data_IF_063908272015
#
_entry.id   IF_063908272015
#
_cell.length_a   1.000
_cell.length_b   1.000
_cell.length_c   1.000
_cell.angle_alpha   90.00
_cell.angle_beta   90.00
_cell.angle_gamma   90.00
#
_symmetry.space_group_name_H-M   'P 1'
#
loop_
_entity.id
_entity.type
_entity.pdbx_description
1 polymer ?
#
# COMPACT_ATOMS: atom_id res chain seq x y z
N UNK A 1 -0.99 9.14 -11.39
CA UNK A 1 -0.64 7.89 -10.63
C UNK A 1 0.56 8.06 -9.92
N UNK A 2 1.16 7.61 -8.77
CA UNK A 2 2.74 7.35 -8.59
C UNK A 2 3.00 6.52 -7.99
N UNK A 3 3.83 6.01 -7.64
CA UNK A 3 4.21 4.47 -6.72
C UNK A 3 4.56 5.53 -5.20
N UNK A 4 3.94 4.78 -3.80
CA UNK A 4 4.46 5.78 -2.72
C UNK A 4 5.41 4.85 -2.58
N UNK A 5 6.50 5.53 -1.90
CA UNK A 5 7.95 5.20 -1.20
C UNK A 5 7.88 5.29 0.11
N UNK A 6 8.92 4.96 1.20
CA UNK A 6 9.29 5.22 2.27
C UNK A 6 8.12 4.86 3.38
N UNK A 7 7.95 6.42 3.86
CA UNK A 7 7.22 6.74 5.10
C UNK A 7 5.61 6.72 4.54
N UNK A 8 5.61 7.50 3.14
CA UNK A 8 4.52 7.40 2.72
C UNK A 8 3.56 6.15 2.16
N UNK A 9 4.03 5.08 2.04
CA UNK A 9 3.90 3.81 1.67
C UNK A 9 3.44 3.19 2.43
N UNK A 10 4.09 3.68 4.15
CA UNK A 10 3.52 3.09 5.47
C UNK A 10 2.46 3.41 5.56
N UNK A 11 1.91 4.64 5.60
CA UNK A 11 0.39 5.55 6.24
C UNK A 11 -0.49 4.95 5.32
N UNK A 12 0.22 4.94 3.91
CA UNK A 12 -1.13 4.20 2.81
C UNK A 12 -1.49 2.64 3.27
N UNK A 13 -0.38 2.09 3.18
CA UNK A 13 -0.49 0.72 3.62
C UNK A 13 -1.82 0.60 5.12
N UNK A 14 -1.18 1.52 6.14
CA UNK A 14 -2.28 1.36 7.48
C UNK A 14 -3.64 1.65 6.87
N UNK A 15 -3.63 2.53 6.01
CA UNK A 15 -4.77 2.67 5.51
C UNK A 15 -5.78 1.53 5.07
N UNK A 16 -4.97 0.83 3.75
CA UNK A 16 -5.53 -0.28 3.17
C UNK A 16 -5.68 -1.53 4.15
N UNK A 17 -5.17 -1.36 5.23
CA UNK A 17 -5.06 -2.87 6.45
C UNK A 17 -6.32 -2.42 7.27
N UNK A 18 -6.80 -1.02 7.32
CA UNK A 18 -8.22 -0.88 7.68
C UNK A 18 -9.35 -0.98 6.81
N UNK A 19 -9.06 -1.05 5.73
CA UNK A 19 -10.57 -1.13 4.54
C UNK A 19 -10.27 -2.86 4.87
N UNK A 20 -9.19 -3.29 4.49
CA UNK A 20 -9.58 -4.88 4.28
C UNK A 20 -8.36 -5.75 4.82
N UNK A 21 -8.25 -6.32 5.96
CA UNK A 21 -7.12 -6.34 6.81
C UNK A 21 -6.24 -7.66 6.20
N UNK A 22 -6.79 -8.62 5.49
CA UNK A 22 -6.40 -9.58 4.74
C UNK A 22 -5.33 -9.27 4.17
N UNK A 23 -5.21 -8.32 3.31
CA UNK A 23 -3.59 -7.37 2.72
C UNK A 23 -2.62 -8.08 3.57
N UNK A 24 -2.40 -8.04 4.61
CA UNK A 24 -1.62 -8.31 5.79
C UNK A 24 -0.72 -9.56 5.44
N UNK A 25 -1.92 -10.45 5.15
CA UNK A 25 -1.62 -12.60 4.70
C UNK A 25 -0.61 -12.32 3.41
N UNK A 26 -0.73 -11.23 2.59
CA UNK A 26 0.28 -11.60 1.35
C UNK A 26 1.25 -10.87 1.71
N UNK A 27 1.61 -9.86 2.55
CA UNK A 27 2.57 -9.14 3.20
C UNK A 27 3.54 -10.78 3.71
N UNK A 28 3.16 -10.68 4.53
CA UNK A 28 3.49 -12.17 5.49
C UNK A 28 3.95 -13.36 4.53
N UNK A 29 3.38 -13.31 3.44
CA UNK A 29 3.95 -14.34 2.62
C UNK A 29 4.50 -14.11 1.24
N UNK A 30 5.36 -12.96 1.57
CA UNK A 30 6.42 -12.59 0.40
C UNK A 30 7.37 -11.77 1.18
N UNK A 31 8.69 -12.05 0.63
CA UNK A 31 9.76 -10.74 1.22
C UNK A 31 9.94 -9.90 0.54
N UNK A 32 9.25 -9.86 -0.51
CA UNK A 32 9.29 -8.00 -1.41
C UNK A 32 7.95 -7.14 -0.61
N UNK A 33 8.74 -6.13 -1.00
CA UNK A 33 7.60 -5.05 -0.34
C UNK A 33 6.48 -4.67 -1.40
N UNK A 34 5.57 -4.79 -0.69
CA UNK A 34 4.26 -5.14 -1.94
C UNK A 34 4.42 -3.42 -2.43
N UNK A 35 4.57 -3.18 -3.61
CA UNK A 35 4.11 -1.19 -4.37
C UNK A 35 3.06 -1.16 -4.10
N UNK A 36 2.60 0.17 -3.33
CA UNK A 36 1.55 0.86 -3.14
C UNK A 36 1.27 2.22 -4.20
N UNK A 37 0.40 1.99 -4.92
CA UNK A 37 0.38 3.49 -5.70
C UNK A 37 -0.73 4.26 -5.39
N UNK A 38 -0.71 5.61 -5.80
CA UNK A 38 -1.16 7.02 -5.40
C UNK A 38 -2.17 7.16 -6.68
N UNK A 39 -3.31 6.57 -7.09
CA UNK A 39 -4.41 7.54 -7.99
C UNK A 39 -4.84 8.76 -7.21
N UNK A 40 -4.54 9.70 -8.58
CA UNK A 40 -5.13 11.34 -8.43
C UNK A 40 -5.89 11.02 -9.82
N UNK A 41 -6.87 12.30 -9.01
CA UNK A 41 -7.86 12.79 -10.43
C UNK A 41 -6.94 13.35 -11.55
N UNK A 42 -7.32 12.28 -12.52
CA UNK A 42 -6.75 13.57 -14.12
C UNK A 42 -7.74 14.86 -14.22
N UNK A 43 -7.33 15.55 -14.36
CA UNK A 43 -7.96 16.99 -14.49
C UNK A 43 -8.10 16.71 -16.42
#
# INVERSE_FOLDING_TARGET
MREATGAERAELWQVMLRTWPNFGRYEERTDRVIPVFQLTRRR
#
